data_IF_435286842162
#
_entry.id   IF_435286842162
#
_cell.length_a   1.000
_cell.length_b   1.000
_cell.length_c   1.000
_cell.angle_alpha   90.00
_cell.angle_beta   90.00
_cell.angle_gamma   90.00
#
_symmetry.space_group_name_H-M   'P 1'
#
loop_
_entity.id
_entity.type
_entity.pdbx_description
1 polymer ?
#
# COMPACT_ATOMS: atom_id res chain seq x y z
N UNK A 1 -17.09 -7.58 3.42
CA UNK A 1 -16.92 -5.72 2.87
C UNK A 1 -16.46 -6.18 1.67
N UNK A 2 -16.94 -5.01 0.94
CA UNK A 2 -16.73 -5.33 -0.87
C UNK A 2 -15.67 -3.92 -1.22
N UNK A 3 -14.76 -4.03 -1.62
CA UNK A 3 -14.48 -2.68 -2.19
C UNK A 3 -15.19 -2.06 -3.72
N UNK A 4 -15.51 -0.80 -4.01
CA UNK A 4 -15.57 0.16 -4.64
C UNK A 4 -14.74 0.06 -5.64
N UNK A 5 -14.68 -0.17 -7.08
CA UNK A 5 -13.90 -0.45 -8.23
C UNK A 5 -14.24 0.04 -9.46
N UNK A 6 -14.17 0.04 -10.84
CA UNK A 6 -14.42 0.17 -11.99
C UNK A 6 -15.27 -1.22 -12.32
N UNK A 7 -15.24 -2.52 -11.68
CA UNK A 7 -16.47 -3.75 -12.05
C UNK A 7 -17.29 -3.61 -10.79
N UNK A 8 -17.72 -2.47 -9.41
CA UNK A 8 -18.79 -2.93 -8.86
C UNK A 8 -18.90 -1.19 -8.68
N UNK A 9 -18.01 -0.78 -9.33
CA UNK A 9 -19.13 0.90 -9.00
C UNK A 9 -20.33 1.18 -9.90
N UNK A 10 -21.07 0.53 -10.64
CA UNK A 10 -22.14 1.11 -11.24
C UNK A 10 -23.40 0.77 -10.10
N UNK A 11 -24.64 1.91 -10.60
CA UNK A 11 -25.65 1.81 -9.24
C UNK A 11 -26.34 0.12 -9.02
N UNK A 12 -26.09 -0.26 -10.54
CA UNK A 12 -26.82 -1.39 -10.56
C UNK A 12 -26.26 -3.17 -10.00
N UNK A 13 -24.74 -2.66 -10.29
CA UNK A 13 -23.60 -3.86 -9.05
C UNK A 13 -23.84 -3.44 -7.70
N UNK A 14 -24.15 -2.16 -7.65
CA UNK A 14 -23.83 -2.03 -6.35
C UNK A 14 -25.21 -2.40 -5.30
N UNK A 15 -26.78 -2.56 -6.34
CA UNK A 15 -28.06 -2.84 -5.74
C UNK A 15 -27.44 -4.31 -5.51
N UNK A 16 -26.89 -5.04 -6.58
CA UNK A 16 -26.54 -6.81 -6.68
C UNK A 16 -25.82 -6.68 -5.46
N UNK A 17 -24.84 -6.14 -4.95
CA UNK A 17 -23.42 -6.64 -3.79
C UNK A 17 -24.38 -6.27 -2.53
N UNK A 18 -25.15 -5.75 -2.56
CA UNK A 18 -26.04 -4.75 -1.60
C UNK A 18 -27.91 -5.94 -1.02
N UNK A 19 -28.05 -6.25 -2.23
CA UNK A 19 -29.14 -7.21 -1.91
C UNK A 19 -28.29 -8.82 -1.62
N UNK A 20 -27.10 -9.01 -2.17
CA UNK A 20 -26.44 -10.04 -1.64
C UNK A 20 -25.57 -10.48 -0.55
N UNK A 21 -25.83 -9.15 0.80
CA UNK A 21 -25.02 -8.96 1.73
C UNK A 21 -24.12 -8.54 2.12
N UNK A 22 -23.86 -7.58 1.13
CA UNK A 22 -22.82 -6.54 1.89
C UNK A 22 -23.09 -5.41 2.58
N UNK A 23 -22.24 -5.41 3.63
CA UNK A 23 -22.53 -4.66 4.84
C UNK A 23 -21.47 -2.94 4.62
N UNK A 24 -20.85 -3.70 3.93
CA UNK A 24 -19.61 -2.26 4.10
C UNK A 24 -18.75 -2.30 2.35
N UNK A 25 -18.92 -0.96 2.32
CA UNK A 25 -18.67 -0.40 1.14
C UNK A 25 -17.16 0.22 1.01
N UNK A 26 -16.30 -0.21 0.74
CA UNK A 26 -14.71 0.31 1.43
C UNK A 26 -14.51 0.65 0.01
N UNK A 27 -14.03 1.73 -0.54
CA UNK A 27 -13.25 2.64 -1.07
C UNK A 27 -11.59 3.20 -0.63
N UNK A 28 -10.66 2.54 -1.63
CA UNK A 28 -9.66 2.36 -1.75
C UNK A 28 -9.35 4.19 -1.73
N UNK A 29 -8.62 5.08 -1.60
CA UNK A 29 -7.88 6.09 -1.42
C UNK A 29 -6.98 6.07 -1.83
N UNK A 30 -5.93 5.00 -2.09
CA UNK A 30 -4.44 4.68 -3.09
C UNK A 30 -4.35 5.12 -4.57
N UNK A 31 -5.70 5.13 -5.08
CA UNK A 31 -6.43 5.08 -6.36
C UNK A 31 -6.80 6.06 -6.56
N UNK A 32 -7.00 7.02 -7.37
CA UNK A 32 -8.06 7.74 -8.00
C UNK A 32 -7.97 9.20 -6.99
N UNK A 33 -8.70 10.44 -7.59
CA UNK A 33 -8.82 11.82 -6.90
C UNK A 33 -10.44 11.76 -5.65
N UNK A 34 -10.02 12.58 -5.12
CA UNK A 34 -11.40 12.90 -4.15
C UNK A 34 -12.37 13.18 -4.83
N UNK A 35 -12.29 13.83 -6.34
CA UNK A 35 -13.62 13.77 -7.11
C UNK A 35 -14.01 12.67 -7.57
N UNK A 36 -13.36 11.34 -7.46
CA UNK A 36 -14.08 10.28 -8.18
C UNK A 36 -14.25 9.39 -7.59
N UNK A 37 -13.58 9.52 -6.28
CA UNK A 37 -14.05 8.86 -4.87
C UNK A 37 -15.45 9.19 -4.26
N UNK A 38 -15.96 10.89 -4.43
CA UNK A 38 -17.03 11.45 -4.39
C UNK A 38 -18.01 10.84 -4.84
N UNK A 39 -17.85 10.76 -6.58
CA UNK A 39 -19.03 10.05 -7.14
C UNK A 39 -19.01 8.96 -7.32
N UNK A 40 -18.23 7.78 -7.10
CA UNK A 40 -18.78 6.69 -6.33
C UNK A 40 -19.76 6.47 -5.38
N UNK A 41 -19.00 7.40 -3.99
CA UNK A 41 -19.65 7.29 -2.53
C UNK A 41 -21.05 7.73 -2.66
N UNK A 42 -21.35 9.24 -3.38
CA UNK A 42 -22.77 9.49 -3.89
C UNK A 42 -23.42 8.48 -4.27
N UNK A 43 -23.05 7.38 -5.29
CA UNK A 43 -23.99 6.32 -5.71
C UNK A 43 -24.39 5.56 -4.72
N UNK A 44 -23.47 4.81 -3.85
CA UNK A 44 -23.35 4.08 -2.47
C UNK A 44 -24.54 4.39 -1.98
N UNK A 45 -24.65 6.50 -1.28
CA UNK A 45 -25.36 6.80 -0.67
C UNK A 45 -26.73 6.66 -1.20
N UNK A 46 -26.84 6.64 -2.68
CA UNK A 46 -28.05 6.79 -3.37
C UNK A 46 -29.05 5.25 -3.20
N UNK A 47 -28.19 4.30 -3.83
CA UNK A 47 -29.16 2.76 -3.56
C UNK A 47 -28.70 2.42 -2.29
N UNK A 48 -28.31 2.77 -1.13
CA UNK A 48 -28.53 2.26 0.88
C UNK A 48 -29.20 2.85 0.76
N UNK A 49 -30.05 4.48 0.35
CA UNK A 49 -30.97 4.78 0.83
C UNK A 49 -32.81 4.21 -0.18
N UNK A 50 -32.16 4.39 -1.22
CA UNK A 50 -33.50 3.48 -2.20
C UNK A 50 -33.91 2.36 -1.48
N UNK A 51 -32.94 1.16 -1.16
CA UNK A 51 -33.14 -0.19 -0.36
C UNK A 51 -33.49 -0.48 1.09
N UNK A 52 -33.26 1.10 1.68
CA UNK A 52 -33.43 1.12 3.18
C UNK A 52 -32.15 -0.12 3.76
N UNK A 53 -31.63 -0.43 3.23
CA UNK A 53 -30.23 -0.90 3.55
C UNK A 53 -29.46 -0.58 4.72
N UNK A 54 -28.80 -0.71 5.80
CA UNK A 54 -27.65 -0.41 6.87
C UNK A 54 -26.41 -0.75 6.39
N UNK A 55 -25.92 -0.15 4.90
CA UNK A 55 -24.79 -0.36 4.42
C UNK A 55 -23.40 0.66 4.65
N UNK A 56 -22.86 0.23 5.67
CA UNK A 56 -21.87 1.56 5.75
C UNK A 56 -20.66 1.99 4.92
N UNK A 57 -20.11 2.87 5.08
CA UNK A 57 -18.94 3.14 4.17
C UNK A 57 -17.77 3.65 4.81
N UNK A 58 -16.41 2.78 4.45
CA UNK A 58 -15.11 2.46 4.77
C UNK A 58 -14.35 3.61 4.21
N UNK A 59 -13.37 4.31 4.16
CA UNK A 59 -12.36 5.36 3.89
C UNK A 59 -11.10 4.22 4.12
N UNK A 60 -10.55 3.75 3.52
CA UNK A 60 -9.57 3.26 3.35
C UNK A 60 -7.72 4.34 2.72
N UNK A 61 -7.51 4.93 3.31
CA UNK A 61 -6.52 5.26 3.26
C UNK A 61 -5.34 4.81 2.96
N UNK A 62 -4.32 5.21 1.82
CA UNK A 62 -3.12 4.56 1.65
C UNK A 62 -1.88 4.26 2.72
N UNK A 63 -1.66 4.66 3.51
CA UNK A 63 -1.08 4.76 4.62
C UNK A 63 0.52 4.78 4.36
N UNK A 64 1.49 4.70 5.33
CA UNK A 64 3.18 4.97 4.77
C UNK A 64 3.70 3.81 4.11
N UNK A 65 3.65 3.80 3.00
CA UNK A 65 4.66 2.77 2.29
C UNK A 65 6.03 2.77 2.03
N UNK A 66 6.51 1.95 1.95
CA UNK A 66 7.79 1.68 1.33
C UNK A 66 7.90 0.87 0.41
N UNK A 67 7.78 1.17 -0.55
CA UNK A 67 8.42 0.94 -2.46
C UNK A 67 9.19 1.09 -3.02
N UNK A 68 9.59 -0.02 -3.86
CA UNK A 68 10.84 0.19 -5.02
C UNK A 68 10.07 1.41 -5.93
N UNK A 69 11.75 1.53 -6.70
CA UNK A 69 11.39 2.66 -7.72
C UNK A 69 11.54 1.56 -9.19
N UNK A 70 11.29 2.39 -10.10
CA UNK A 70 11.68 1.58 -11.57
C UNK A 70 13.09 0.29 -11.50
N UNK A 71 12.42 -0.18 -12.58
CA UNK A 71 13.94 -1.24 -13.08
C UNK A 71 13.27 -1.29 -14.64
N UNK A 72 15.00 -1.52 -14.71
CA UNK A 72 15.73 -1.61 -16.44
C UNK A 72 14.47 -2.74 -16.89
N UNK A 73 13.35 -2.59 -17.95
CA UNK A 73 12.82 -3.33 -18.39
C UNK A 73 11.59 -3.75 -17.91
N UNK A 74 11.34 -3.40 -16.72
CA UNK A 74 9.91 -2.72 -15.87
C UNK A 74 9.96 -4.47 -14.73
N UNK A 75 11.22 -5.20 -14.86
CA UNK A 75 11.10 -6.18 -14.15
C UNK A 75 12.35 -7.14 -14.00
N UNK A 76 12.98 -7.76 -12.71
CA UNK A 76 14.27 -8.54 -12.84
C UNK A 76 13.99 -9.57 -12.31
N UNK A 77 14.66 -10.62 -11.86
CA UNK A 77 14.50 -12.13 -11.52
C UNK A 77 16.06 -11.96 -10.41
N UNK A 78 15.33 -12.24 -8.76
CA UNK A 78 16.49 -12.77 -7.92
C UNK A 78 16.61 -13.91 -7.78
N UNK A 79 17.58 -14.07 -7.59
CA UNK A 79 18.30 -15.74 -7.02
C UNK A 79 18.48 -15.84 -6.17
N UNK A 80 17.99 -17.17 -5.08
CA UNK A 80 18.36 -17.10 -4.05
C UNK A 80 19.78 -16.94 -3.71
N UNK A 81 20.52 -16.70 -2.45
CA UNK A 81 21.72 -16.71 -2.24
C UNK A 81 22.83 -15.45 -3.06
N UNK A 82 22.09 -14.80 -3.54
CA UNK A 82 22.56 -13.22 -4.23
C UNK A 82 22.26 -12.50 -3.28
N UNK A 83 23.49 -11.26 -3.57
CA UNK A 83 23.58 -9.91 -2.86
C UNK A 83 22.62 -8.94 -3.59
N UNK A 84 21.90 -8.49 -2.79
CA UNK A 84 21.01 -7.05 -3.70
C UNK A 84 20.85 -6.21 -2.78
N UNK A 85 21.23 -5.21 -2.94
CA UNK A 85 21.09 -3.30 -2.32
C UNK A 85 20.02 -2.59 -2.75
N UNK A 86 19.51 -2.07 -1.73
CA UNK A 86 18.55 -1.43 -1.68
C UNK A 86 19.46 0.17 -1.68
N UNK A 87 19.17 1.04 -2.10
CA UNK A 87 19.66 2.46 -2.10
C UNK A 87 18.65 3.84 -2.06
N UNK A 88 19.38 4.40 -1.13
CA UNK A 88 18.19 6.38 -1.24
C UNK A 88 18.69 6.89 -2.83
N UNK A 89 19.54 6.65 -3.47
CA UNK A 89 20.18 6.95 -4.40
C UNK A 89 18.37 6.69 -5.53
N UNK A 90 18.53 8.11 -6.54
CA UNK A 90 17.51 7.47 -7.87
C UNK A 90 18.23 7.01 -8.82
N UNK A 91 17.80 5.59 -8.84
CA UNK A 91 18.53 5.09 -9.99
C UNK A 91 17.83 4.18 -11.04
N UNK A 92 18.12 3.38 -12.03
CA UNK A 92 16.86 2.63 -12.76
C UNK A 92 17.81 1.39 -12.12
N UNK A 93 16.65 0.64 -10.70
CA UNK A 93 17.00 -0.73 -10.77
C UNK A 93 17.08 -1.92 -11.85
N UNK A 94 18.32 -2.70 -11.27
CA UNK A 94 19.05 -3.72 -11.84
C UNK A 94 18.80 -5.18 -11.21
N UNK A 95 18.93 -6.29 -11.40
CA UNK A 95 19.54 -7.58 -10.74
C UNK A 95 20.11 -7.22 -9.68
N UNK A 96 20.92 -6.32 -9.32
CA UNK A 96 22.04 -5.72 -8.04
C UNK A 96 21.52 -4.85 -7.46
N UNK A 97 20.71 -4.14 -7.65
CA UNK A 97 20.60 -2.91 -6.70
C UNK A 97 19.34 -1.99 -6.93
N UNK A 98 18.31 -1.55 -6.71
CA UNK A 98 17.53 -0.47 -6.63
C UNK A 98 17.33 0.10 -5.64
N UNK A 99 16.50 1.20 -6.01
CA UNK A 99 15.69 2.79 -5.18
C UNK A 99 14.75 2.53 -4.51
N UNK A 100 14.63 2.51 -2.77
CA UNK A 100 13.86 2.24 -2.07
C UNK A 100 13.04 3.87 -1.67
N UNK A 101 11.69 4.29 -1.24
CA UNK A 101 11.10 5.48 -1.39
C UNK A 101 11.11 5.65 -0.14
N UNK A 102 11.67 5.04 0.60
CA UNK A 102 12.49 5.86 2.28
C UNK A 102 13.27 5.92 2.45
N UNK A 103 14.26 6.80 2.41
CA UNK A 103 15.19 6.83 2.33
C UNK A 103 15.84 7.05 4.00
N UNK A 104 14.82 6.92 4.83
CA UNK A 104 15.42 6.76 6.29
C UNK A 104 15.69 5.40 6.46
N UNK A 105 15.14 4.41 6.04
CA UNK A 105 15.03 3.04 6.32
C UNK A 105 16.54 2.73 7.13
N UNK A 106 17.31 3.07 6.45
CA UNK A 106 18.98 2.56 7.27
C UNK A 106 19.29 2.73 8.58
N UNK A 107 18.75 3.75 9.11
CA UNK A 107 18.74 4.07 10.36
C UNK A 107 17.38 3.51 11.07
N UNK A 108 16.61 2.94 10.82
CA UNK A 108 15.07 2.42 11.45
C UNK A 108 15.46 0.57 11.77
N UNK A 109 16.25 0.04 10.59
CA UNK A 109 17.25 -1.09 10.60
C UNK A 109 18.64 -1.53 11.12
N UNK A 110 18.76 -3.10 11.56
CA UNK A 110 20.10 -3.10 11.59
C UNK A 110 20.46 -4.83 11.06
N UNK A 111 21.57 -4.70 11.01
CA UNK A 111 22.11 -6.46 10.32
C UNK A 111 21.40 -7.26 10.99
N UNK A 112 20.83 -8.59 10.14
CA UNK A 112 19.82 -9.63 10.84
C UNK A 112 18.37 -9.25 10.45
N UNK A 113 18.18 -8.18 9.76
CA UNK A 113 16.65 -7.72 9.65
C UNK A 113 15.81 -8.42 8.74
N UNK A 114 14.91 -8.83 8.96
CA UNK A 114 14.30 -9.64 7.68
C UNK A 114 13.63 -8.27 6.82
N UNK A 115 13.91 -8.40 5.37
CA UNK A 115 13.17 -7.12 4.63
C UNK A 115 12.54 -8.25 3.42
N UNK A 116 11.12 -8.08 3.15
CA UNK A 116 10.01 -8.39 2.66
C UNK A 116 10.01 -7.62 1.37
N UNK A 117 9.23 -8.47 0.24
CA UNK A 117 9.34 -7.43 -1.01
C UNK A 117 8.36 -8.04 -1.91
N UNK A 118 6.90 -7.51 -2.29
CA UNK A 118 5.98 -8.01 -3.18
C UNK A 118 4.99 -9.03 -2.03
N UNK A 119 4.64 -8.30 -0.68
CA UNK A 119 3.75 -9.21 -0.07
C UNK A 119 4.22 -10.41 0.79
N UNK A 120 5.92 -10.50 0.41
CA UNK A 120 6.55 -11.60 0.95
C UNK A 120 6.80 -12.69 0.40
N UNK A 121 6.91 -12.53 -1.07
CA UNK A 121 7.06 -13.50 -1.95
C UNK A 121 8.57 -13.40 -2.27
N UNK A 122 9.17 -12.27 -2.09
CA UNK A 122 10.62 -12.14 -2.01
C UNK A 122 11.24 -12.08 -0.68
N UNK A 123 12.26 -12.62 0.21
CA UNK A 123 12.40 -12.33 1.61
C UNK A 123 14.00 -12.29 1.18
N UNK A 124 14.53 -11.45 1.90
CA UNK A 124 16.19 -10.74 2.46
C UNK A 124 16.53 -10.74 3.61
N UNK A 125 17.62 -10.96 4.00
CA UNK A 125 18.07 -10.80 4.91
C UNK A 125 19.31 -9.70 5.73
N UNK A 126 19.27 -8.64 6.24
CA UNK A 126 20.37 -7.72 5.78
C UNK A 126 21.68 -7.67 6.15
N UNK A 127 22.71 -7.86 5.50
CA UNK A 127 24.07 -7.92 5.96
C UNK A 127 24.69 -6.82 6.42
N UNK A 128 24.64 -5.49 5.32
CA UNK A 128 25.54 -4.65 6.04
C UNK A 128 24.79 -3.31 5.25
N UNK A 129 24.87 -2.35 6.31
CA UNK A 129 24.72 -1.04 5.97
C UNK A 129 25.50 -0.58 5.95
N UNK A 130 25.20 0.35 4.88
CA UNK A 130 26.36 1.93 4.38
C UNK A 130 25.52 3.20 4.37
N UNK A 131 26.10 3.94 4.21
CA UNK A 131 25.60 5.56 4.07
C UNK A 131 24.72 5.45 3.12
N UNK A 132 24.54 5.12 1.43
CA UNK A 132 23.34 5.25 1.36
C UNK A 132 23.24 4.11 0.74
N UNK A 133 23.31 2.87 1.03
CA UNK A 133 23.04 1.05 1.21
C UNK A 133 22.96 0.38 2.26
N UNK A 134 21.74 -0.24 1.54
CA UNK A 134 21.81 -1.77 2.73
C UNK A 134 21.40 -2.68 1.76
N UNK A 135 22.91 -3.32 2.25
CA UNK A 135 23.63 -4.71 1.10
C UNK A 135 22.75 -5.80 2.05
N UNK A 136 21.49 -6.55 1.36
CA UNK A 136 20.47 -7.61 2.06
C UNK A 136 21.31 -9.30 1.07
N UNK A 137 21.10 -10.33 1.70
CA UNK A 137 21.01 -11.59 0.74
C UNK A 137 19.42 -12.01 0.44
N UNK A 138 19.05 -12.42 -0.44
CA UNK A 138 18.27 -13.01 -1.09
C UNK A 138 18.31 -14.36 -0.69
N UNK A 139 17.10 -14.52 0.41
CA UNK A 139 16.81 -15.56 0.82
C UNK A 139 15.76 -16.72 -0.24
N UNK A 140 14.63 -15.60 -0.27
CA UNK A 140 13.77 -16.53 -1.33
C UNK A 140 13.48 -15.38 -2.23
N UNK A 141 14.13 -15.95 -3.40
CA UNK A 141 14.17 -15.62 -5.06
C UNK A 141 13.06 -15.43 -5.30
N UNK A 142 12.49 -14.43 -6.58
CA UNK A 142 11.58 -14.45 -7.78
C UNK A 142 11.78 -13.55 -8.23
N UNK A 143 10.69 -13.01 -8.93
CA UNK A 143 10.66 -11.85 -9.88
C UNK A 143 9.87 -10.77 -9.00
N UNK A 144 10.63 -9.62 -9.54
CA UNK A 144 10.32 -7.72 -8.70
C UNK A 144 10.23 -7.44 -9.97
N UNK A 145 9.03 -6.38 -9.74
CA UNK A 145 8.87 -5.74 -11.10
C UNK A 145 8.70 -4.35 -10.08
N UNK A 146 8.35 -3.21 -11.13
CA UNK A 146 8.44 -1.32 -10.73
C UNK A 146 7.38 -1.48 -9.64
N UNK A 147 7.83 -0.73 -8.67
CA UNK A 147 6.60 -0.01 -7.69
C UNK A 147 6.31 -1.33 -6.45
N UNK A 148 6.94 -2.45 -6.26
CA UNK A 148 6.38 -3.38 -5.38
C UNK A 148 6.54 -2.78 -3.88
N UNK A 149 5.96 -2.93 -2.95
CA UNK A 149 5.90 -2.89 -1.62
C UNK A 149 7.27 -3.36 -1.20
N UNK A 150 7.25 -3.08 0.23
CA UNK A 150 8.71 -3.11 0.70
C UNK A 150 7.91 -3.45 2.09
N UNK A 151 8.18 -4.40 3.11
CA UNK A 151 8.37 -4.34 4.45
C UNK A 151 9.20 -5.02 5.22
N UNK A 152 9.48 -4.49 6.23
CA UNK A 152 9.99 -4.90 7.09
C UNK A 152 9.34 -5.12 8.96
N UNK A 153 9.32 -6.18 8.85
CA UNK A 153 8.47 -6.75 10.14
C UNK A 153 9.53 -7.35 11.34
N UNK A 154 8.95 -6.54 12.77
CA UNK A 154 9.59 -6.16 13.60
C UNK A 154 10.30 -4.53 14.14
N UNK A 155 10.16 -3.75 12.85
CA UNK A 155 11.39 -3.03 12.91
C UNK A 155 9.95 -1.90 13.30
N UNK A 156 10.69 -0.96 14.01
CA UNK A 156 10.30 0.32 14.60
C UNK A 156 10.49 1.51 13.25
N UNK A 157 9.18 1.82 12.74
CA UNK A 157 10.25 2.97 11.05
C UNK A 157 9.76 3.91 11.93
N UNK A 158 10.35 5.29 11.78
CA UNK A 158 10.34 6.44 12.27
C UNK A 158 9.38 7.30 10.88
N UNK A 159 8.75 6.81 10.34
CA UNK A 159 7.97 6.89 9.06
C UNK A 159 7.24 7.74 10.36
N UNK A 160 5.93 8.59 9.74
CA UNK A 160 5.10 9.59 9.97
C UNK A 160 4.04 7.98 10.07
N UNK A 161 3.15 8.05 10.85
CA UNK A 161 2.18 7.25 10.87
C UNK A 161 0.42 7.91 9.70
N UNK A 162 0.54 9.28 9.86
CA UNK A 162 -0.18 9.82 8.69
C UNK A 162 0.29 10.48 7.91
N UNK A 163 0.46 10.45 6.53
CA UNK A 163 0.46 11.51 6.01
C UNK A 163 0.07 12.72 5.28
N UNK A 164 0.72 13.98 4.66
CA UNK A 164 0.10 14.74 4.01
C UNK A 164 -1.59 14.52 3.82
N UNK A 165 -1.16 13.50 2.71
CA UNK A 165 -2.23 12.62 2.08
C UNK A 165 -3.48 12.34 2.55
N UNK A 166 -2.65 11.12 3.78
CA UNK A 166 -3.65 10.61 4.21
C UNK A 166 -4.84 11.30 5.55
N UNK A 167 -4.18 12.55 5.84
CA UNK A 167 -4.24 13.68 6.63
C UNK A 167 -5.36 14.12 5.37
N UNK A 168 -5.17 14.63 4.68
CA UNK A 168 -5.99 15.18 3.81
C UNK A 168 -7.11 13.88 3.20
N UNK A 169 -7.29 12.93 2.86
CA UNK A 169 -8.67 11.74 2.58
C UNK A 169 -9.16 11.62 4.12
N UNK A 170 -8.63 11.99 5.27
CA UNK A 170 -9.39 11.45 6.64
C UNK A 170 -10.13 13.02 6.66
N UNK A 171 -9.78 14.22 6.43
CA UNK A 171 -10.22 15.39 6.39
C UNK A 171 -11.70 15.65 5.38
N UNK A 172 -11.32 14.98 4.29
CA UNK A 172 -12.24 14.53 3.02
C UNK A 172 -13.62 13.49 3.72
N UNK A 173 -13.29 12.53 4.16
CA UNK A 173 -14.17 11.53 4.96
C UNK A 173 -14.64 11.94 5.76
N UNK A 174 -14.33 12.84 6.59
CA UNK A 174 -15.28 13.83 8.61
C UNK A 174 -16.52 14.42 7.25
N UNK A 175 -15.66 15.31 6.58
CA UNK A 175 -16.57 16.09 5.75
C UNK A 175 -17.69 15.25 4.97
N UNK A 176 -17.59 14.60 4.38
CA UNK A 176 -18.32 13.71 3.71
C UNK A 176 -19.33 12.85 4.39
N UNK A 177 -19.13 12.69 5.77
CA UNK A 177 -19.94 11.62 6.44
C UNK A 177 -19.31 10.00 6.20
N UNK A 178 -18.33 9.95 6.07
CA UNK A 178 -17.97 8.06 6.05
C UNK A 178 -18.12 7.98 7.49
N UNK A 179 -18.63 6.39 7.21
CA UNK A 179 -19.19 5.99 8.68
C UNK A 179 -17.55 5.26 9.61
N UNK A 180 -16.36 4.89 8.70
CA UNK A 180 -15.39 4.63 9.42
C UNK A 180 -14.28 4.54 8.34
N UNK A 181 -12.89 4.71 8.67
CA UNK A 181 -11.54 4.80 8.58
C UNK A 181 -10.82 4.00 8.51
N UNK A 182 -9.95 3.34 7.91
CA UNK A 182 -9.47 2.21 7.73
C UNK A 182 -7.96 2.73 7.24
N UNK A 183 -6.94 2.88 8.42
CA UNK A 183 -5.45 2.85 7.86
C UNK A 183 -4.15 1.97 8.75
N UNK A 184 -3.05 1.71 8.08
CA UNK A 184 -2.32 0.77 8.10
C UNK A 184 -1.39 1.22 9.00
N UNK A 185 -2.03 1.01 10.31
CA UNK A 185 -0.67 1.46 11.53
C UNK A 185 -1.00 1.87 12.55
N UNK A 186 -1.72 1.18 13.56
CA UNK A 186 -2.06 1.13 14.84
C UNK A 186 -1.03 0.56 15.47
N UNK A 187 0.31 0.70 16.10
CA UNK A 187 1.02 0.46 17.38
C UNK A 187 0.29 1.15 18.39
N UNK A 188 0.01 0.74 19.41
CA UNK A 188 -0.53 1.25 20.14
C UNK A 188 0.65 0.68 21.42
#
# INVERSE_FOLDING_TARGET
>A
ICTIGPASESEEKLRELMLAGMNVARFNFSHGSHKEQLVKYNRVLKVRKELGLPVATLLDTKGPEIRLRDFEGGKVELVSGQQFILTTEEIMGTVQKATISYKNLKNDIKVGTTILIDDGLIEMTVEEIRDEEIVCRVINGGFVSNHKGVNVPGAILSMPYISEVDLADIIFGVEHGFDSVSYTHLTL
#
